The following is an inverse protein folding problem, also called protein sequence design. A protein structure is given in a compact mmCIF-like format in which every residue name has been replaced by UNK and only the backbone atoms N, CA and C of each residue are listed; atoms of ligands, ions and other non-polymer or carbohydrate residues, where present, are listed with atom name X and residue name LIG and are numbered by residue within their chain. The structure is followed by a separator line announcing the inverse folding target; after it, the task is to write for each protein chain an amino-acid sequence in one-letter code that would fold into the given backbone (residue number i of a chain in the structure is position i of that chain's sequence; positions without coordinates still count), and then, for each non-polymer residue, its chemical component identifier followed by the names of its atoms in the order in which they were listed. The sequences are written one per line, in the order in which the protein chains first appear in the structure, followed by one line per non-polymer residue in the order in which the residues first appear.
data_IF_863187523116
#
_entry.id   IF_863187523116
#
_cell.length_a   1.000
_cell.length_b   1.000
_cell.length_c   1.000
_cell.angle_alpha   90.00
_cell.angle_beta   90.00
_cell.angle_gamma   90.00
#
_symmetry.space_group_name_H-M   'P 1'
#
loop_
_entity.id
_entity.type
_entity.pdbx_description
1 polymer ?
#
# COMPACT_ATOMS: atom_id res chain seq x y z
N UNK A 1 -23.55 -24.38 7.73
CA UNK A 1 -22.88 -22.83 7.72
C UNK A 1 -22.45 -22.36 6.52
N UNK A 2 -23.21 -20.96 6.74
CA UNK A 2 -23.16 -20.59 4.84
C UNK A 2 -20.94 -20.22 5.11
N UNK A 3 -20.79 -20.62 3.79
CA UNK A 3 -19.16 -20.58 3.90
C UNK A 3 -18.85 -18.98 3.42
N UNK A 4 -18.98 -17.97 3.60
CA UNK A 4 -18.51 -17.33 3.23
C UNK A 4 -17.48 -16.23 3.88
N UNK A 5 -16.42 -17.27 4.26
CA UNK A 5 -15.40 -16.82 4.29
C UNK A 5 -14.48 -16.25 3.69
N UNK A 6 -14.04 -17.19 2.07
CA UNK A 6 -13.57 -16.73 0.92
C UNK A 6 -14.04 -15.01 0.60
N UNK A 7 -15.54 -15.03 0.34
CA UNK A 7 -15.99 -13.67 -0.42
C UNK A 7 -15.06 -12.61 0.56
N UNK A 8 -15.37 -12.58 2.26
CA UNK A 8 -15.03 -11.80 3.36
C UNK A 8 -13.44 -11.58 2.68
N UNK A 9 -12.78 -12.69 3.17
CA UNK A 9 -11.55 -12.05 2.86
C UNK A 9 -10.89 -11.45 1.56
N UNK A 10 -12.17 -11.65 -0.09
CA UNK A 10 -11.34 -11.08 -0.89
C UNK A 10 -11.87 -9.50 -0.59
N UNK A 11 -12.85 -9.27 0.01
CA UNK A 11 -13.76 -8.02 0.22
C UNK A 11 -12.82 -7.55 1.14
N UNK A 12 -12.40 -7.57 1.67
CA UNK A 12 -11.05 -7.27 3.08
C UNK A 12 -10.39 -6.64 2.38
N UNK A 13 -9.32 -7.45 1.29
CA UNK A 13 -8.27 -7.30 0.43
C UNK A 13 -8.79 -6.02 0.02
N UNK A 14 -9.26 -6.08 -1.18
CA UNK A 14 -9.93 -4.85 -1.90
C UNK A 14 -10.07 -3.56 -1.20
N UNK A 15 -10.62 -3.41 -0.02
CA UNK A 15 -10.85 -2.75 1.22
C UNK A 15 -9.60 -2.31 1.26
N UNK A 16 -8.98 -3.03 1.77
CA UNK A 16 -7.23 -2.44 2.53
C UNK A 16 -6.37 -2.17 1.27
N UNK A 17 -6.49 -2.44 0.16
CA UNK A 17 -5.47 -1.80 -1.20
C UNK A 17 -6.36 -0.34 -1.61
N UNK A 18 -7.22 0.14 -1.26
CA UNK A 18 -8.52 1.26 -1.71
C UNK A 18 -7.92 2.06 -0.50
N UNK A 19 -7.99 1.75 0.93
CA UNK A 19 -6.97 2.76 1.97
C UNK A 19 -5.88 2.96 1.95
N UNK A 20 -4.95 1.66 1.28
CA UNK A 20 -3.51 1.82 1.01
C UNK A 20 -3.48 2.93 0.07
N UNK A 21 -4.34 2.87 -1.46
CA UNK A 21 -3.83 3.83 -2.52
C UNK A 21 -4.09 4.99 -1.61
N UNK A 22 -4.91 5.28 -1.17
CA UNK A 22 -5.77 6.35 -0.44
C UNK A 22 -4.89 7.16 0.37
N UNK A 23 -4.23 6.27 0.92
CA UNK A 23 -2.80 6.96 2.19
C UNK A 23 -1.79 7.27 1.37
N UNK A 24 -1.35 6.92 -0.02
CA UNK A 24 -0.57 7.09 -1.02
C UNK A 24 -0.68 8.99 -1.68
N UNK A 25 -1.78 8.77 -1.86
CA UNK A 25 -1.81 10.32 -2.55
C UNK A 25 -1.49 11.26 -1.35
N UNK A 26 -0.79 12.50 -2.01
CA UNK A 26 0.12 13.45 -0.96
C UNK A 26 -1.32 14.55 -0.51
N UNK A 27 -2.13 14.81 -1.53
CA UNK A 27 -2.95 15.49 -1.54
C UNK A 27 -4.17 15.14 -1.84
N UNK A 28 -5.19 14.43 -1.07
CA UNK A 28 -6.49 14.06 -1.29
C UNK A 28 -8.14 14.89 -1.26
N UNK A 29 -7.51 15.91 -1.06
CA UNK A 29 -8.57 17.37 -0.69
C UNK A 29 -8.98 17.97 -2.27
N UNK A 30 -9.59 19.29 -2.02
CA UNK A 30 -10.09 19.87 -3.46
C UNK A 30 -9.03 20.80 -3.82
N UNK A 31 -8.13 20.87 -4.60
CA UNK A 31 -7.31 22.00 -5.22
C UNK A 31 -8.24 23.48 -5.00
N UNK A 32 -7.64 25.02 -4.52
CA UNK A 32 -7.58 25.86 -4.50
C UNK A 32 -6.46 26.79 -4.80
N UNK A 33 -6.87 27.64 -5.69
CA UNK A 33 -6.07 28.71 -6.34
C UNK A 33 -6.01 30.05 -5.82
N UNK A 34 -4.80 30.24 -4.40
CA UNK A 34 -5.15 31.98 -4.40
C UNK A 34 -4.04 32.83 -4.81
N UNK A 35 -4.67 34.01 -5.20
CA UNK A 35 -3.77 34.84 -5.54
C UNK A 35 -3.76 36.00 -4.37
N UNK A 36 -2.14 36.42 -4.57
CA UNK A 36 -1.76 37.37 -3.49
C UNK A 36 -0.46 38.49 -4.79
N UNK A 37 -1.06 39.50 -5.00
CA UNK A 37 -0.47 39.96 -6.48
C UNK A 37 -0.22 39.37 -7.16
N UNK A 38 0.26 39.46 -7.87
CA UNK A 38 0.62 39.23 -9.27
C UNK A 38 1.06 37.31 -9.23
N UNK A 39 1.20 36.85 -8.05
CA UNK A 39 1.54 35.36 -7.36
C UNK A 39 0.22 34.66 -7.41
N UNK A 40 0.46 33.49 -8.13
CA UNK A 40 -0.81 32.50 -7.58
C UNK A 40 -0.33 31.22 -6.98
N UNK A 41 -0.85 30.82 -6.27
CA UNK A 41 -0.58 29.95 -5.39
C UNK A 41 -1.13 28.96 -5.36
N UNK A 42 -1.19 27.40 -5.29
CA UNK A 42 -1.81 26.66 -4.95
C UNK A 42 -2.36 25.74 -3.41
N UNK A 43 -3.38 25.70 -3.13
CA UNK A 43 -3.72 24.85 -1.79
C UNK A 43 -4.83 23.77 -2.26
N UNK A 44 -4.46 23.17 -1.28
CA UNK A 44 -5.65 22.06 -1.27
C UNK A 44 -6.44 22.12 0.10
N UNK A 45 -7.78 21.80 -0.18
CA UNK A 45 -8.89 22.11 0.66
C UNK A 45 -9.82 20.87 1.12
N UNK A 46 -9.29 20.44 2.46
CA UNK A 46 -9.81 18.98 3.07
C UNK A 46 -10.46 19.35 4.37
N UNK A 47 -11.73 18.89 4.28
CA UNK A 47 -12.67 19.06 5.58
C UNK A 47 -12.10 17.63 6.64
N UNK A 48 -11.71 17.93 8.03
CA UNK A 48 -10.81 17.47 9.04
C UNK A 48 -12.14 17.69 10.16
N UNK A 49 -12.84 16.15 10.05
CA UNK A 49 -14.43 16.55 11.16
C UNK A 49 -14.91 17.51 10.88
N UNK A 50 -15.43 18.79 11.85
CA UNK A 50 -16.51 19.62 11.83
C UNK A 50 -15.79 20.94 10.86
N UNK A 51 -14.34 21.14 10.76
CA UNK A 51 -13.26 21.82 10.13
C UNK A 51 -13.13 21.74 8.88
N UNK A 52 -12.96 22.84 8.52
CA UNK A 52 -12.57 23.04 6.81
C UNK A 52 -11.06 23.70 7.23
N UNK A 53 -10.20 23.04 6.60
CA UNK A 53 -8.79 23.05 6.73
C UNK A 53 -8.30 23.33 4.92
N UNK A 54 -7.39 24.45 4.92
CA UNK A 54 -6.67 24.44 3.90
C UNK A 54 -4.75 24.56 4.08
N UNK A 55 -4.80 23.57 2.95
CA UNK A 55 -3.08 23.62 3.42
C UNK A 55 -2.38 24.20 2.03
N UNK A 56 -1.36 24.73 2.42
CA UNK A 56 -0.90 25.36 0.65
C UNK A 56 0.34 24.44 0.11
N UNK A 57 0.73 24.10 -1.04
CA UNK A 57 1.25 23.20 -1.57
C UNK A 57 2.91 23.73 -2.18
N UNK A 58 2.07 24.84 -3.35
CA UNK A 58 3.26 25.18 -3.89
C UNK A 58 2.98 26.75 -4.85
N UNK A 59 3.45 27.25 -5.09
CA UNK A 59 3.66 28.46 -6.78
C UNK A 59 2.68 27.54 -7.33
N UNK A 60 1.79 28.37 -8.11
CA UNK A 60 0.70 27.58 -9.36
C UNK A 60 1.73 27.50 -10.62
N UNK A 61 1.52 25.80 -10.95
CA UNK A 61 1.89 25.80 -12.33
C UNK A 61 1.06 24.48 -12.64
N UNK A 62 0.55 24.64 -14.11
CA UNK A 62 -0.27 24.38 -14.48
C UNK A 62 -0.34 22.45 -14.75
N UNK A 63 0.74 21.80 -14.26
CA UNK A 63 1.13 20.18 -13.86
C UNK A 63 0.45 20.03 -12.82
N UNK A 64 1.17 20.63 -11.89
CA UNK A 64 0.45 20.79 -10.40
C UNK A 64 -0.52 20.97 -10.30
N UNK A 65 -1.06 21.54 -10.50
CA UNK A 65 -2.76 22.04 -10.48
C UNK A 65 -3.64 20.41 -11.31
N UNK A 66 -3.27 20.13 -12.51
CA UNK A 66 -3.70 18.88 -13.27
C UNK A 66 -3.52 17.41 -12.15
N UNK A 67 -2.29 17.21 -11.65
CA UNK A 67 -1.71 16.27 -10.69
C UNK A 67 -2.76 16.67 -9.65
N UNK A 68 -2.72 18.05 -8.29
CA UNK A 68 -4.21 18.08 -7.39
C UNK A 68 -5.66 17.73 -7.97
N UNK A 69 -5.88 17.80 -9.59
CA UNK A 69 -7.07 17.60 -9.58
C UNK A 69 -7.29 15.94 -10.02
N UNK A 70 -6.44 15.31 -10.30
CA UNK A 70 -6.51 13.67 -10.45
C UNK A 70 -6.35 13.12 -8.91
N UNK A 71 -5.56 13.79 -8.39
CA UNK A 71 -5.62 13.41 -6.66
C UNK A 71 -6.95 13.68 -5.93
N UNK A 72 -7.42 14.31 -6.01
CA UNK A 72 -8.72 14.48 -5.80
C UNK A 72 -9.99 13.71 -6.29
N UNK A 73 -9.57 13.19 -7.52
CA UNK A 73 -10.97 12.41 -8.26
C UNK A 73 -10.47 10.96 -7.97
N UNK A 74 -9.10 10.87 -7.70
CA UNK A 74 -9.10 9.33 -7.41
C UNK A 74 -9.39 9.50 -5.77
N UNK A 75 -9.30 9.72 -5.23
CA UNK A 75 -9.12 10.04 -3.59
C UNK A 75 -11.16 9.78 -3.44
N UNK A 76 -11.78 10.61 -4.07
CA UNK A 76 -12.75 10.51 -4.30
C UNK A 76 -13.67 9.02 -4.44
N UNK A 77 -12.95 8.63 -5.86
CA UNK A 77 -13.29 7.09 -6.20
C UNK A 77 -13.14 6.49 -5.01
N UNK A 78 -11.83 6.39 -4.44
CA UNK A 78 -11.45 5.21 -3.71
C UNK A 78 -12.37 5.33 -2.47
N UNK A 79 -12.83 6.45 -1.61
CA UNK A 79 -13.59 6.55 -0.55
C UNK A 79 -14.98 6.10 -1.28
N UNK A 80 -15.59 5.91 -2.46
CA UNK A 80 -16.85 5.50 -2.44
C UNK A 80 -16.38 3.93 -2.69
N UNK A 81 -15.60 3.45 -3.18
CA UNK A 81 -15.29 2.21 -3.61
C UNK A 81 -15.13 1.26 -2.10
N UNK A 82 -14.57 2.18 -0.97
CA UNK A 82 -14.53 1.74 0.76
C UNK A 82 -15.74 1.74 0.72
N UNK A 83 -17.03 2.49 0.68
CA UNK A 83 -18.19 2.59 0.89
C UNK A 83 -18.66 2.04 0.82
N UNK A 84 -18.66 1.44 -0.18
CA UNK A 84 -19.07 -0.02 -1.33
C UNK A 84 -19.20 -0.92 -0.57
N UNK A 85 -17.54 -1.64 -0.04
CA UNK A 85 -17.25 -2.77 0.19
C UNK A 85 -17.64 -2.77 1.81
N UNK A 86 -17.98 -1.61 2.46
CA UNK A 86 -18.32 -1.65 3.90
C UNK A 86 -19.61 -2.43 3.72
N UNK A 87 -20.37 -1.59 3.33
CA UNK A 87 -21.94 -2.20 2.79
C UNK A 87 -21.68 -3.81 2.67
N UNK A 88 -21.37 -4.44 1.98
CA UNK A 88 -21.19 -5.63 1.26
C UNK A 88 -20.61 -6.18 2.35
N UNK A 89 -19.65 -6.44 2.88
CA UNK A 89 -19.09 -6.86 4.63
C UNK A 89 -20.09 -6.57 5.64
N UNK A 90 -21.25 -6.12 5.99
CA UNK A 90 -21.87 -5.69 6.68
C UNK A 90 -23.35 -6.45 6.15
N UNK A 91 -23.83 -6.30 4.63
CA UNK A 91 -24.14 -7.85 4.83
C UNK A 91 -24.14 -8.63 4.69
N UNK A 92 -22.94 -9.33 4.80
CA UNK A 92 -22.14 -11.06 4.94
C UNK A 92 -22.26 -11.13 6.50
N UNK A 93 -22.56 -10.37 7.48
CA UNK A 93 -22.32 -10.03 9.18
C UNK A 93 -21.14 -10.04 9.36
N UNK A 94 -20.34 -9.80 8.63
CA UNK A 94 -18.94 -8.98 8.92
C UNK A 94 -18.81 -7.59 9.70
N UNK A 95 -17.91 -7.99 11.01
CA UNK A 95 -18.16 -6.87 12.22
C UNK A 95 -16.64 -6.72 12.74
N UNK A 96 -15.94 -5.51 12.54
CA UNK A 96 -14.63 -5.27 12.87
C UNK A 96 -14.19 -5.75 14.51
N UNK A 97 -13.27 -6.39 13.84
CA UNK A 97 -12.69 -7.41 15.59
C UNK A 97 -11.91 -6.16 16.04
N UNK A 98 -12.07 -6.15 17.25
CA UNK A 98 -11.07 -5.50 17.98
C UNK A 98 -9.74 -5.92 18.05
N UNK A 99 -8.70 -4.57 18.21
CA UNK A 99 -7.40 -5.21 18.43
C UNK A 99 -6.99 -5.64 19.14
N UNK A 100 -6.02 -5.87 20.29
CA UNK A 100 -5.62 -6.40 21.23
C UNK A 100 -4.53 -5.07 21.40
N UNK A 101 -4.41 -4.49 22.55
CA UNK A 101 -3.09 -3.64 23.07
C UNK A 101 -1.79 -4.08 22.21
N UNK A 102 -1.24 -5.28 22.24
CA UNK A 102 -0.25 -6.35 21.98
C UNK A 102 -0.14 -5.65 20.27
N UNK A 103 -1.31 -6.42 19.89
CA UNK A 103 -1.48 -5.52 17.98
C UNK A 103 -1.04 -4.51 17.84
N UNK A 104 -1.95 -3.60 18.59
CA UNK A 104 -1.68 -1.94 18.15
C UNK A 104 -0.40 -1.84 18.32
N UNK A 105 0.17 -2.20 19.80
CA UNK A 105 1.77 -1.38 19.85
C UNK A 105 2.62 -2.25 18.70
N UNK A 106 2.16 -3.57 18.15
CA UNK A 106 3.04 -3.79 17.22
C UNK A 106 2.81 -2.91 15.65
N UNK A 107 1.53 -2.74 15.49
CA UNK A 107 1.01 -1.36 14.32
C UNK A 107 2.09 -0.38 14.41
N UNK A 108 1.94 0.24 15.35
CA UNK A 108 2.61 1.38 15.98
C UNK A 108 3.92 1.15 15.66
N UNK A 109 4.43 0.36 16.11
CA UNK A 109 6.41 0.24 16.03
C UNK A 109 6.54 -0.07 14.34
N UNK A 110 5.79 -0.75 13.62
CA UNK A 110 5.89 -1.18 12.42
C UNK A 110 5.79 0.20 12.14
N UNK A 111 4.67 1.08 12.21
CA UNK A 111 4.92 2.25 11.46
C UNK A 111 5.77 3.44 11.38
N UNK A 112 5.90 3.20 12.42
CA UNK A 112 7.13 4.05 12.99
C UNK A 112 8.56 3.68 12.64
N UNK A 113 8.42 2.72 11.81
CA UNK A 113 9.78 2.55 11.44
C UNK A 113 9.91 1.78 9.68
N UNK A 114 8.85 2.05 9.13
CA UNK A 114 8.26 2.13 7.97
C UNK A 114 9.01 2.39 7.07
N UNK A 115 9.57 3.99 6.81
CA UNK A 115 10.57 4.42 6.02
C UNK A 115 11.56 4.21 5.96
N UNK A 116 12.33 3.23 7.29
CA UNK A 116 13.21 2.75 7.16
C UNK A 116 13.48 1.68 6.72
N UNK A 117 12.42 0.94 7.06
CA UNK A 117 12.19 -0.54 6.54
C UNK A 117 12.50 -0.60 5.06
N UNK A 118 11.18 0.42 4.41
CA UNK A 118 11.55 0.37 2.62
C UNK A 118 12.71 0.98 1.91
N UNK A 119 13.24 1.74 2.84
CA UNK A 119 14.45 1.85 2.44
C UNK A 119 15.45 0.98 2.36
N UNK A 120 15.94 -0.12 3.45
CA UNK A 120 17.05 -1.31 3.41
C UNK A 120 16.04 -2.03 2.63
N UNK A 121 14.57 -2.39 1.93
CA UNK A 121 14.36 -3.67 1.30
C UNK A 121 14.21 -3.34 -0.20
N UNK A 122 14.19 -1.68 -0.29
CA UNK A 122 14.63 -1.15 -2.08
C UNK A 122 16.17 -0.69 -2.10
N UNK A 123 17.38 -0.69 -1.00
CA UNK A 123 18.29 -1.33 -1.51
C UNK A 123 18.97 -2.51 -1.82
N UNK A 124 18.07 -3.61 -0.73
CA UNK A 124 18.57 -5.29 -1.07
C UNK A 124 17.98 -5.53 -2.58
N UNK A 125 16.77 -4.55 -2.85
CA UNK A 125 16.55 -4.94 -4.08
C UNK A 125 17.02 -4.23 -5.45
N UNK A 126 18.28 -3.78 -4.99
CA UNK A 126 19.01 -3.07 -6.11
C UNK A 126 18.81 -1.60 -6.52
N UNK A 127 17.71 -0.77 -5.56
CA UNK A 127 17.81 0.82 -5.99
C UNK A 127 18.46 1.53 -5.38
N UNK A 128 19.15 2.27 -6.62
CA UNK A 128 20.11 3.45 -6.59
C UNK A 128 19.58 4.54 -5.43
N UNK A 129 19.07 4.38 -4.23
CA UNK A 129 18.64 5.54 -3.25
C UNK A 129 19.20 5.39 -1.95
N UNK A 130 19.40 7.18 -1.26
CA UNK A 130 19.50 7.46 0.05
C UNK A 130 18.80 7.15 0.84
N UNK A 131 18.74 7.19 2.31
CA UNK A 131 17.14 7.15 2.94
C UNK A 131 16.30 8.47 2.76
N UNK A 132 17.20 10.02 2.74
CA UNK A 132 16.25 11.06 2.32
C UNK A 132 15.55 11.12 1.21
N UNK A 133 16.09 10.63 0.03
CA UNK A 133 15.58 10.78 -1.37
C UNK A 133 14.21 9.14 -1.06
N UNK A 134 14.67 8.44 -0.22
CA UNK A 134 13.43 7.28 -0.34
C UNK A 134 12.43 8.10 0.49
N UNK A 135 12.61 8.98 1.46
CA UNK A 135 11.54 9.49 2.36
C UNK A 135 11.02 10.85 2.12
N UNK A 136 11.35 11.19 1.15
CA UNK A 136 10.93 12.62 -0.04
C UNK A 136 9.79 11.74 -1.01
N UNK A 137 10.21 10.43 -1.88
CA UNK A 137 9.37 9.66 -2.56
C UNK A 137 8.45 9.21 -1.10
N UNK A 138 8.54 8.96 -0.54
CA UNK A 138 7.39 8.18 0.65
C UNK A 138 6.49 9.34 0.73
N UNK A 139 7.26 10.51 1.14
CA UNK A 139 6.12 11.55 1.63
C UNK A 139 5.58 12.25 0.46
N UNK A 140 5.60 12.66 -0.73
CA UNK A 140 5.87 13.67 -1.58
C UNK A 140 5.14 12.86 -3.20
N UNK A 141 6.19 11.71 -3.47
CA UNK A 141 5.88 10.87 -4.73
C UNK A 141 6.87 11.95 -5.57
N UNK A 142 7.85 12.36 -5.40
CA UNK A 142 8.71 13.42 -6.44
C UNK A 142 10.45 12.94 -5.76
N UNK A 143 10.83 13.10 -6.20
CA UNK A 143 12.48 13.02 -6.18
C UNK A 143 13.44 13.09 -7.07
N UNK A 144 14.41 14.47 -7.55
CA UNK A 144 15.13 14.49 -8.41
C UNK A 144 16.28 13.08 -8.45
N UNK A 145 16.82 12.98 -9.58
CA UNK A 145 17.70 12.47 -10.40
C UNK A 145 17.73 10.75 -9.85
N UNK A 146 16.47 10.30 -9.76
CA UNK A 146 15.92 8.69 -9.84
C UNK A 146 15.76 8.47 -11.32
N UNK A 147 15.76 7.02 -11.45
CA UNK A 147 14.86 6.36 -12.60
C UNK A 147 13.46 6.61 -11.92
N UNK A 148 12.33 6.34 -13.38
CA UNK A 148 10.95 6.07 -12.95
C UNK A 148 10.71 4.34 -12.37
N UNK A 149 11.56 3.88 -12.85
CA UNK A 149 11.49 2.47 -12.22
C UNK A 149 11.91 2.20 -10.56
N UNK A 150 13.28 3.19 -10.42
CA UNK A 150 13.02 3.19 -8.96
C UNK A 150 12.50 3.64 -8.05
N UNK A 151 11.53 4.70 -8.58
CA UNK A 151 10.64 5.39 -7.94
C UNK A 151 9.72 4.35 -7.26
N UNK A 152 8.92 4.12 -8.89
CA UNK A 152 7.86 3.34 -9.10
C UNK A 152 8.46 1.33 -7.93
N UNK A 153 9.19 1.22 -7.88
CA UNK A 153 9.85 0.27 -7.05
C UNK A 153 9.42 0.56 -5.11
N UNK A 154 9.79 1.74 -5.10
CA UNK A 154 9.88 2.26 -3.42
C UNK A 154 8.01 2.60 -3.34
N UNK A 155 7.30 2.75 -4.12
CA UNK A 155 6.29 2.99 -4.33
C UNK A 155 5.53 2.38 -3.74
N UNK A 156 5.65 0.74 -4.84
CA UNK A 156 5.18 -0.20 -4.76
C UNK A 156 5.32 -0.90 -3.04
N UNK A 157 7.09 -0.72 -2.68
CA UNK A 157 6.91 -1.22 -1.55
C UNK A 157 6.15 -0.60 -0.43
N UNK A 158 5.88 0.75 -0.35
CA UNK A 158 4.83 1.62 0.49
C UNK A 158 3.76 1.09 0.51
N UNK A 159 3.21 1.19 -0.72
CA UNK A 159 1.70 0.25 -1.14
C UNK A 159 1.58 -0.81 -0.34
N UNK A 160 2.60 -1.87 -0.60
CA UNK A 160 2.60 -2.72 0.44
C UNK A 160 2.85 -2.90 1.85
N UNK A 161 3.36 -2.11 2.30
CA UNK A 161 3.49 -1.63 3.55
C UNK A 161 2.30 -0.93 4.65
N UNK A 162 1.59 -0.22 3.69
CA UNK A 162 0.51 0.37 4.00
C UNK A 162 -0.43 -0.71 3.84
N UNK A 163 -1.17 -1.52 2.78
CA UNK A 163 -1.14 -2.48 2.78
C UNK A 163 -1.75 -3.43 3.99
N UNK A 164 -0.15 -4.05 4.39
CA UNK A 164 -0.01 -4.78 5.60
C UNK A 164 -0.48 -4.67 7.18
N UNK A 165 -0.20 -3.13 7.02
CA UNK A 165 -0.87 -2.24 8.28
C UNK A 165 -1.87 -2.12 8.45
N UNK A 166 -2.69 -2.25 7.64
CA UNK A 166 -4.38 -2.11 7.38
C UNK A 166 -4.68 -2.91 8.61
N UNK A 167 -5.84 -2.62 9.33
CA UNK A 167 -6.49 -3.23 10.33
C UNK A 167 -7.44 -4.11 9.64
N UNK A 168 -7.87 -4.21 9.27
CA UNK A 168 -8.71 -5.65 8.35
C UNK A 168 -7.82 -6.37 7.85
N UNK A 169 -6.59 -6.25 7.46
CA UNK A 169 -5.26 -7.49 7.02
C UNK A 169 -5.27 -7.68 8.19
N UNK A 170 -4.85 -7.14 9.51
CA UNK A 170 -4.03 -7.19 10.88
C UNK A 170 -4.81 -8.56 11.36
N UNK A 171 -5.91 -7.85 11.55
CA UNK A 171 -7.24 -8.86 11.68
C UNK A 171 -7.74 -10.02 11.60
N UNK A 172 -7.61 -9.97 10.26
CA UNK A 172 -8.11 -11.60 9.61
C UNK A 172 -6.58 -12.77 9.55
N UNK A 173 -7.00 -13.79 9.37
CA UNK A 173 -5.99 -15.23 9.06
C UNK A 173 -5.05 -14.82 7.78
N UNK A 174 -3.84 -14.90 8.49
CA UNK A 174 -2.71 -14.93 7.50
C UNK A 174 -3.03 -16.59 6.60
N UNK A 175 -2.79 -16.41 5.22
CA UNK A 175 -3.39 -17.46 4.39
C UNK A 175 -2.34 -16.96 3.05
N UNK A 176 -2.25 -17.86 2.32
CA UNK A 176 -1.20 -18.35 1.46
C UNK A 176 -2.04 -16.97 0.10
N UNK A 177 -3.33 -16.16 0.39
CA UNK A 177 -3.87 -15.23 -0.41
C UNK A 177 -3.16 -14.22 -0.18
N UNK A 178 -3.09 -13.50 1.44
CA UNK A 178 -2.34 -12.53 1.52
C UNK A 178 -1.06 -12.43 1.11
N UNK A 179 -0.04 -13.33 1.16
CA UNK A 179 1.25 -14.00 0.49
C UNK A 179 0.98 -13.06 -0.98
N UNK A 180 0.61 -13.59 -1.99
CA UNK A 180 0.31 -13.73 -3.04
C UNK A 180 -0.31 -11.83 -3.69
N UNK A 181 -1.06 -11.68 -2.65
CA UNK A 181 -1.38 -9.90 -2.76
C UNK A 181 -0.52 -9.06 -2.54
N UNK A 182 0.53 -9.03 -1.55
CA UNK A 182 1.45 -8.52 -1.18
C UNK A 182 2.29 -8.91 -2.58
N UNK A 183 2.74 -10.02 -2.88
CA UNK A 183 3.48 -9.94 -3.84
C UNK A 183 3.08 -9.54 -5.54
N UNK A 184 2.03 -9.42 -5.20
CA UNK A 184 1.40 -8.51 -6.99
C UNK A 184 1.07 -7.09 -6.37
N UNK A 185 1.30 -6.48 -5.18
CA UNK A 185 1.88 -5.15 -4.68
C UNK A 185 3.08 -4.76 -5.38
N UNK A 186 4.15 -5.82 -4.54
CA UNK A 186 5.13 -5.08 -4.80
C UNK A 186 5.71 -5.69 -6.02
N UNK A 187 5.12 -6.62 -7.08
CA UNK A 187 5.44 -6.21 -8.46
C UNK A 187 4.30 -5.00 -9.61
N UNK A 188 4.00 -4.73 -8.55
CA UNK A 188 2.83 -4.15 -9.76
C UNK A 188 3.71 -3.05 -10.28
N UNK A 189 3.35 -3.32 -12.07
CA UNK A 189 3.86 -2.40 -13.23
C UNK A 189 5.08 -3.26 -13.64
N UNK A 190 5.68 -4.17 -12.98
CA UNK A 190 6.69 -4.62 -13.52
C UNK A 190 6.58 -6.33 -14.36
N UNK A 191 5.13 -7.36 -13.26
CA UNK A 191 5.15 -8.33 -13.96
C UNK A 191 3.92 -8.20 -14.34
N UNK A 192 3.18 -8.76 -15.35
CA UNK A 192 2.04 -8.93 -15.38
C UNK A 192 0.84 -10.07 -14.70
N UNK A 193 1.85 -10.92 -14.40
CA UNK A 193 1.57 -11.99 -13.36
C UNK A 193 1.65 -11.93 -11.55
N UNK A 194 2.18 -10.41 -11.30
CA UNK A 194 2.42 -10.50 -10.29
C UNK A 194 1.55 -11.16 -9.03
N UNK A 195 2.38 -11.77 -7.66
CA UNK A 195 1.70 -12.55 -7.03
C UNK A 195 1.51 -14.06 -7.44
N UNK A 196 1.62 -14.56 -8.40
CA UNK A 196 1.55 -15.72 -8.87
C UNK A 196 2.94 -16.73 -8.80
N UNK A 197 2.91 -17.87 -8.27
CA UNK A 197 4.02 -18.39 -8.88
C UNK A 197 4.55 -18.85 -9.65
N UNK A 198 6.13 -18.52 -9.87
CA UNK A 198 6.54 -18.32 -11.46
C UNK A 198 6.79 -19.86 -11.74
N UNK A 199 6.69 -19.94 -12.96
CA UNK A 199 6.76 -20.63 -14.05
C UNK A 199 8.03 -20.66 -14.59
N UNK A 200 9.06 -20.15 -14.43
CA UNK A 200 10.05 -20.05 -14.76
C UNK A 200 11.41 -21.11 -14.09
N UNK A 201 12.47 -21.28 -14.30
CA UNK A 201 13.21 -21.40 -13.47
C UNK A 201 14.37 -19.90 -13.00
N UNK A 202 14.77 -19.45 -12.09
CA UNK A 202 15.62 -18.75 -11.54
C UNK A 202 16.63 -19.10 -11.06
N UNK A 203 17.85 -18.05 -11.01
CA UNK A 203 19.06 -18.26 -10.68
C UNK A 203 19.19 -17.35 -9.47
N UNK A 204 20.39 -17.94 -8.36
CA UNK A 204 20.54 -16.22 -7.54
C UNK A 204 22.15 -16.33 -7.47
N UNK A 205 22.14 -14.66 -8.01
CA UNK A 205 23.31 -14.13 -8.07
C UNK A 205 24.50 -14.12 -7.44
N UNK A 206 25.71 -15.04 -7.45
CA UNK A 206 26.95 -14.87 -6.83
C UNK A 206 26.64 -16.72 -5.69
N UNK A 207 25.91 -17.10 -6.46
CA UNK A 207 25.41 -18.73 -5.85
C UNK A 207 25.32 -19.60 -7.25
N UNK A 208 26.01 -20.99 -6.95
CA UNK A 208 25.67 -21.89 -7.84
C UNK A 208 24.26 -22.50 -7.44
N UNK A 209 23.92 -22.54 -6.39
CA UNK A 209 22.32 -22.88 -6.24
C UNK A 209 20.90 -22.57 -7.10
N UNK A 210 20.63 -23.48 -7.70
CA UNK A 210 19.41 -23.27 -8.29
C UNK A 210 18.36 -23.63 -7.83
N UNK A 211 17.24 -22.67 -7.60
CA UNK A 211 15.92 -23.06 -6.45
C UNK A 211 15.21 -24.02 -7.55
N UNK A 212 14.66 -24.95 -6.94
CA UNK A 212 13.50 -25.91 -7.53
C UNK A 212 12.15 -25.24 -7.96
N UNK A 213 11.75 -25.84 -9.07
CA UNK A 213 10.40 -25.58 -9.43
C UNK A 213 9.31 -25.28 -8.42
N UNK A 214 8.96 -24.06 -7.68
CA UNK A 214 7.77 -24.62 -6.57
C UNK A 214 6.85 -24.96 -7.38
N UNK A 215 6.13 -25.50 -6.43
CA UNK A 215 4.68 -26.05 -6.45
C UNK A 215 3.81 -25.70 -5.36
N UNK A 216 2.70 -25.29 -6.27
CA UNK A 216 2.00 -24.34 -5.42
C UNK A 216 0.70 -25.60 -4.44
N UNK A 217 0.50 -26.65 -4.87
CA UNK A 217 0.35 -27.49 -3.47
C UNK A 217 1.17 -27.37 -2.23
N UNK A 218 2.55 -27.94 -2.72
CA UNK A 218 3.42 -28.32 -1.79
C UNK A 218 3.38 -26.71 -0.48
N UNK A 219 3.71 -26.15 -1.39
CA UNK A 219 4.19 -24.51 -0.90
C UNK A 219 2.77 -24.12 0.11
N UNK A 220 1.47 -24.36 -0.50
CA UNK A 220 0.13 -23.88 0.65
C UNK A 220 0.13 -25.12 1.78
N UNK A 221 0.57 -26.44 1.44
CA UNK A 221 1.28 -26.92 2.66
C UNK A 221 1.70 -26.86 3.77
N UNK A 222 3.26 -26.22 3.51
CA UNK A 222 4.34 -25.93 3.93
C UNK A 222 3.85 -24.43 4.55
N UNK A 223 3.40 -23.79 4.41
CA UNK A 223 2.62 -21.95 4.78
C UNK A 223 1.97 -22.82 6.08
N UNK A 224 0.59 -23.59 5.73
CA UNK A 224 -0.38 -24.16 6.50
C UNK A 224 0.30 -24.61 8.41
N UNK A 225 1.50 -25.24 7.65
CA UNK A 225 2.75 -26.02 8.83
C UNK A 225 3.32 -25.03 9.48
N UNK A 226 3.91 -23.81 8.92
CA UNK A 226 4.41 -22.87 9.47
C UNK A 226 3.10 -21.82 10.67
N UNK A 227 1.82 -21.77 9.89
CA UNK A 227 1.15 -20.98 10.90
C UNK A 227 0.55 -21.78 11.77
N UNK A 228 0.75 -23.17 11.69
CA UNK A 228 0.09 -23.68 13.23
C UNK A 228 1.42 -24.20 13.67
N UNK A 229 2.37 -23.61 13.67
CA UNK A 229 3.72 -23.80 14.40
C UNK A 229 3.52 -22.44 15.66
N UNK A 230 3.18 -23.07 16.91
CA UNK A 230 2.52 -21.85 17.76
C UNK A 230 4.19 -21.19 18.63
N UNK A 231 4.37 -20.21 18.12
CA UNK A 231 5.45 -18.90 18.13
C UNK A 231 5.27 -19.05 19.79
N UNK A 232 5.80 -19.49 20.40
CA UNK A 232 5.47 -19.33 21.85
C UNK A 232 7.07 -19.21 22.55
#
# INVERSE_FOLDING_TARGET
MNNNYPQIQELLHQKADYQARLNLLPYDGTPEIKEDGSKKYLYVRKRIGSRLSSTYVDVYSDTLYQLLLRNARDAKEYRKNIRRLDKELAQLGYTDQEISPRVQLNLDFARANMKSNIYDQAVLEGVATSFPQTEDIIDNGIVNGMTATDVQKILNLKHAWEFILDRDVITYPTDYSILCHIAKLVNEGFFQDGGRIRGIPVTIGGSSYVPPMPIETVIKEHLEDILKCDLS
#
